data_IF_915643058371
#
_entry.id   IF_915643058371
#
_cell.length_a   1.000
_cell.length_b   1.000
_cell.length_c   1.000
_cell.angle_alpha   90.00
_cell.angle_beta   90.00
_cell.angle_gamma   90.00
#
_symmetry.space_group_name_H-M   'P 1'
#
loop_
_entity.id
_entity.type
_entity.pdbx_description
1 polymer ?
#
# COMPACT_ATOMS: atom_id res chain seq x y z
N UNK A 1 40.13 40.47 26.89
CA UNK A 1 40.54 39.30 28.26
C UNK A 1 39.22 39.57 29.11
N UNK A 2 38.26 39.27 28.29
CA UNK A 2 36.91 39.16 28.75
C UNK A 2 35.52 37.60 28.00
N UNK A 3 36.29 36.99 28.34
CA UNK A 3 35.17 35.30 28.18
C UNK A 3 33.34 35.72 27.90
N UNK A 4 32.85 35.66 27.61
CA UNK A 4 31.21 35.56 27.51
C UNK A 4 31.14 33.86 27.50
N UNK A 5 30.35 33.65 28.74
CA UNK A 5 29.97 31.77 29.19
C UNK A 5 28.71 32.31 28.89
N UNK A 6 28.19 31.53 27.97
CA UNK A 6 26.69 31.20 27.42
C UNK A 6 26.42 30.29 28.60
N UNK A 7 25.06 30.88 29.39
CA UNK A 7 24.41 30.31 30.00
C UNK A 7 22.95 29.17 29.63
N UNK A 8 23.42 28.25 30.00
CA UNK A 8 22.58 26.98 29.73
C UNK A 8 21.27 27.31 30.47
N UNK A 9 20.09 27.14 29.63
CA UNK A 9 19.07 26.62 29.81
C UNK A 9 18.41 25.44 30.18
N UNK A 10 18.22 25.31 31.35
CA UNK A 10 17.92 24.05 32.09
C UNK A 10 16.22 23.93 31.93
N UNK A 11 16.32 23.32 30.63
CA UNK A 11 14.76 22.51 30.62
C UNK A 11 14.54 21.36 31.17
N UNK A 12 13.96 22.03 32.55
CA UNK A 12 13.16 21.28 33.96
C UNK A 12 11.73 21.56 33.76
N UNK A 13 11.09 21.36 33.14
CA UNK A 13 9.30 21.56 32.94
C UNK A 13 8.79 20.57 33.35
N UNK A 14 8.94 19.78 34.38
CA UNK A 14 8.02 18.79 35.45
C UNK A 14 7.16 18.99 34.84
N UNK A 15 6.62 17.69 34.77
CA UNK A 15 5.02 17.36 34.48
C UNK A 15 3.97 17.73 35.54
N UNK A 16 4.34 18.36 36.90
CA UNK A 16 3.73 18.38 38.36
C UNK A 16 2.98 20.20 37.73
N UNK A 17 3.12 21.09 36.69
CA UNK A 17 2.91 21.96 35.93
C UNK A 17 1.32 21.71 35.56
N UNK A 18 0.85 20.33 35.24
CA UNK A 18 -0.32 20.34 34.40
C UNK A 18 -1.19 19.70 35.36
N UNK A 19 -0.57 19.50 37.09
CA UNK A 19 -1.72 18.71 37.96
C UNK A 19 -2.47 19.81 38.56
N UNK A 20 -1.69 21.35 38.42
CA UNK A 20 -2.74 23.00 39.45
C UNK A 20 -3.37 23.15 37.80
N UNK A 21 -3.40 22.06 36.56
CA UNK A 21 -4.64 22.80 35.66
C UNK A 21 -5.76 21.82 36.19
N UNK A 22 -6.49 22.48 37.17
CA UNK A 22 -7.70 21.41 37.51
C UNK A 22 -9.16 22.31 37.05
N UNK A 23 -9.02 21.65 35.52
CA UNK A 23 -10.33 22.17 34.60
C UNK A 23 -11.13 20.73 34.80
N UNK A 24 -12.08 21.34 35.47
CA UNK A 24 -13.30 20.67 35.52
C UNK A 24 -14.44 20.69 34.57
N UNK A 25 -13.83 19.80 33.21
CA UNK A 25 -14.85 20.18 31.88
C UNK A 25 -16.20 19.64 32.17
N UNK A 26 -16.47 19.50 32.95
CA UNK A 26 -18.40 18.48 33.26
C UNK A 26 -18.30 17.22 32.78
N UNK A 27 -19.11 16.57 33.65
CA UNK A 27 -19.68 14.86 33.68
C UNK A 27 -20.55 15.08 32.09
N UNK A 28 -20.94 16.10 31.48
CA UNK A 28 -22.12 15.56 30.53
C UNK A 28 -21.46 14.89 29.26
N UNK A 29 -22.12 13.48 29.36
CA UNK A 29 -21.96 12.96 28.12
C UNK A 29 -21.99 13.57 26.68
N UNK A 30 -22.14 14.83 26.18
CA UNK A 30 -22.31 15.54 24.85
C UNK A 30 -21.38 16.41 24.86
N UNK A 31 -19.88 15.74 25.60
CA UNK A 31 -18.84 16.96 25.68
C UNK A 31 -18.05 15.94 24.68
N UNK A 32 -17.99 15.06 23.60
CA UNK A 32 -17.56 14.15 23.12
C UNK A 32 -17.01 15.41 21.79
N UNK A 33 -15.45 14.91 22.00
CA UNK A 33 -14.94 16.06 20.78
C UNK A 33 -15.30 15.77 19.65
N UNK A 34 -15.90 15.70 18.66
CA UNK A 34 -16.14 15.70 17.65
C UNK A 34 -14.97 15.73 16.28
N UNK A 35 -14.32 14.96 16.06
CA UNK A 35 -13.38 15.20 15.30
C UNK A 35 -14.08 15.34 13.72
N UNK A 36 -13.69 16.22 12.80
CA UNK A 36 -13.98 16.36 11.45
C UNK A 36 -13.52 14.60 10.85
N UNK A 37 -14.67 14.91 10.48
CA UNK A 37 -14.74 13.16 9.93
C UNK A 37 -13.45 13.46 8.32
N UNK A 38 -12.44 13.43 8.35
CA UNK A 38 -10.99 13.26 7.42
C UNK A 38 -11.48 11.70 6.58
N UNK A 39 -11.59 12.24 5.33
CA UNK A 39 -11.36 10.76 4.38
C UNK A 39 -10.48 9.79 5.02
N UNK A 40 -11.09 8.75 5.32
CA UNK A 40 -9.77 8.21 5.71
C UNK A 40 -9.04 7.43 4.67
N UNK A 41 -7.66 7.47 5.01
CA UNK A 41 -6.61 6.99 3.89
C UNK A 41 -6.91 5.72 3.45
N UNK A 42 -7.53 5.42 1.55
CA UNK A 42 -6.87 4.67 1.26
C UNK A 42 -6.00 3.91 0.38
N UNK A 43 -6.26 2.76 0.77
CA UNK A 43 -5.09 1.79 0.30
C UNK A 43 -5.77 1.01 -1.18
N UNK A 44 -4.79 1.37 -2.34
CA UNK A 44 -5.21 1.43 -3.78
C UNK A 44 -4.09 0.90 -4.13
N UNK A 45 -4.70 -0.54 -5.27
CA UNK A 45 -3.83 -1.19 -6.12
C UNK A 45 -3.51 -0.20 -7.51
N UNK A 46 -2.60 -0.42 -7.67
CA UNK A 46 -2.05 0.55 -9.14
C UNK A 46 -1.71 -0.89 -9.83
N UNK A 47 -2.35 -1.06 -11.20
CA UNK A 47 -2.01 -1.68 -12.48
C UNK A 47 -0.84 -1.19 -13.66
N UNK A 48 0.29 0.18 -12.90
CA UNK A 48 0.90 0.32 -13.58
C UNK A 48 0.13 1.84 -14.30
N UNK A 49 -0.04 2.76 -13.53
CA UNK A 49 -0.39 4.21 -13.92
C UNK A 49 1.05 5.12 -13.69
N UNK A 50 0.96 5.64 -15.13
CA UNK A 50 1.62 6.76 -15.31
C UNK A 50 2.28 7.57 -14.61
N UNK A 51 3.31 7.98 -13.76
CA UNK A 51 3.46 8.96 -13.21
C UNK A 51 4.12 10.20 -13.87
N UNK A 52 4.31 11.57 -13.06
CA UNK A 52 4.91 12.37 -13.40
C UNK A 52 6.48 12.29 -13.89
N UNK A 53 7.39 11.67 -13.59
CA UNK A 53 8.70 10.83 -13.11
C UNK A 53 9.05 9.82 -14.31
N UNK A 54 7.78 9.51 -15.01
CA UNK A 54 7.87 8.58 -16.19
C UNK A 54 8.54 7.30 -16.04
N UNK A 55 7.84 6.81 -14.30
CA UNK A 55 8.05 5.48 -14.11
C UNK A 55 6.53 5.35 -13.73
N UNK A 56 6.09 3.68 -13.80
CA UNK A 56 5.16 3.50 -13.68
C UNK A 56 4.80 2.64 -12.27
N UNK A 57 3.61 2.85 -11.39
CA UNK A 57 3.45 3.30 -10.30
C UNK A 57 2.37 1.70 -10.60
N UNK A 58 2.72 0.64 -9.20
CA UNK A 58 2.48 -0.78 -9.64
C UNK A 58 2.16 -0.89 -7.88
N UNK A 59 0.89 -1.55 -7.72
CA UNK A 59 1.28 -2.07 -6.07
C UNK A 59 0.34 -1.31 -5.40
N UNK A 60 0.63 -0.97 -4.22
CA UNK A 60 -0.22 -0.53 -2.98
C UNK A 60 0.15 0.31 -3.48
N UNK A 61 -0.90 1.42 -2.72
CA UNK A 61 -0.38 3.13 -2.78
C UNK A 61 -1.41 3.65 -2.23
N UNK A 62 -1.07 4.64 -0.97
CA UNK A 62 -1.78 5.17 -0.07
C UNK A 62 -1.66 7.23 -0.87
N UNK A 63 -2.99 7.61 -1.21
CA UNK A 63 -3.21 9.07 -1.37
C UNK A 63 -2.16 10.12 0.02
N UNK A 64 -1.60 10.93 -0.93
CA UNK A 64 -0.36 11.97 0.21
C UNK A 64 -1.29 12.86 0.25
N UNK A 65 -1.44 13.29 1.33
CA UNK A 65 -1.88 14.87 1.87
C UNK A 65 -3.20 15.15 2.50
N UNK A 66 -3.20 13.13 2.53
CA UNK A 66 -4.93 13.58 3.07
C UNK A 66 -5.00 13.20 4.63
N UNK A 67 -4.08 12.62 4.61
CA UNK A 67 -3.96 12.48 6.70
C UNK A 67 -2.33 13.10 6.84
N UNK A 68 -2.33 13.90 7.64
CA UNK A 68 -0.95 14.45 7.80
C UNK A 68 0.19 13.32 9.17
N UNK A 69 -0.34 12.90 9.83
CA UNK A 69 0.61 12.06 10.48
C UNK A 69 0.80 10.74 9.84
N UNK A 70 0.18 10.38 8.90
CA UNK A 70 0.64 8.85 8.11
C UNK A 70 1.48 9.81 7.05
N UNK A 71 1.23 10.62 6.82
CA UNK A 71 2.26 11.46 5.82
C UNK A 71 3.76 11.44 6.38
N UNK A 72 3.97 12.13 7.64
CA UNK A 72 4.74 12.48 8.41
C UNK A 72 5.43 10.98 9.14
N UNK A 73 4.62 9.72 8.84
CA UNK A 73 5.03 8.64 9.32
C UNK A 73 6.35 7.98 8.20
N UNK A 74 4.86 8.09 6.91
CA UNK A 74 5.94 7.16 5.43
C UNK A 74 6.93 8.53 5.18
N UNK A 75 6.83 9.51 5.55
CA UNK A 75 8.09 10.29 5.08
C UNK A 75 9.56 9.65 6.14
N UNK A 76 9.47 9.95 7.40
CA UNK A 76 9.90 9.33 8.36
C UNK A 76 10.71 7.76 8.12
N UNK A 77 9.91 7.10 7.63
CA UNK A 77 10.02 5.53 6.82
C UNK A 77 11.05 5.53 5.83
N UNK A 78 11.37 7.01 4.80
CA UNK A 78 11.82 7.04 3.70
C UNK A 78 10.78 6.28 2.33
N UNK A 79 9.36 6.18 2.44
CA UNK A 79 8.85 5.82 1.28
C UNK A 79 8.68 6.65 0.13
N UNK A 80 8.95 6.12 -0.74
CA UNK A 80 8.83 6.63 -1.93
C UNK A 80 7.52 7.48 -2.07
N UNK A 81 7.20 9.15 -2.51
CA UNK A 81 6.44 9.85 -2.87
C UNK A 81 6.71 9.68 -4.44
N UNK A 82 5.23 10.08 -5.41
CA UNK A 82 5.34 10.11 -6.35
C UNK A 82 4.27 10.98 -6.72
N UNK A 83 3.67 12.01 -8.03
CA UNK A 83 2.39 12.21 -9.15
C UNK A 83 1.85 11.31 -9.86
N UNK A 84 1.09 10.91 -9.62
CA UNK A 84 -0.08 9.64 -10.75
C UNK A 84 -0.61 10.04 -11.56
N UNK A 85 -0.88 10.51 -12.67
CA UNK A 85 -1.44 10.56 -13.88
C UNK A 85 -2.74 9.80 -13.60
N UNK A 86 -3.52 10.29 -13.42
CA UNK A 86 -5.33 9.39 -13.34
C UNK A 86 -5.65 9.87 -15.12
N UNK A 87 -6.95 8.59 -15.69
CA UNK A 87 -6.96 8.67 -16.85
C UNK A 87 -8.15 9.80 -16.51
N UNK A 88 -8.91 10.09 -15.39
CA UNK A 88 -10.31 10.80 -15.41
C UNK A 88 -9.80 12.05 -15.41
N UNK A 89 -10.08 13.71 -16.08
CA UNK A 89 -9.75 14.79 -16.34
C UNK A 89 -10.57 15.25 -15.10
N UNK A 90 -9.63 16.68 -14.78
CA UNK A 90 -10.05 17.47 -13.69
C UNK A 90 -11.40 18.66 -14.64
N UNK A 91 -12.03 19.54 -14.04
CA UNK A 91 -12.71 20.39 -14.12
C UNK A 91 -12.26 21.30 -15.67
N UNK A 92 -10.96 21.16 -15.37
CA UNK A 92 -10.20 22.32 -16.96
C UNK A 92 -9.46 20.87 -17.77
N UNK A 93 -10.66 19.80 -17.85
CA UNK A 93 -9.85 18.96 -18.92
C UNK A 93 -8.64 18.10 -19.00
N UNK A 94 -7.74 18.79 -17.71
CA UNK A 94 -6.29 17.50 -17.99
C UNK A 94 -6.25 16.67 -17.37
N UNK A 95 -5.74 15.47 -17.31
CA UNK A 95 -5.95 14.25 -16.04
C UNK A 95 -5.43 14.90 -15.09
N UNK A 96 -6.16 14.40 -14.10
CA UNK A 96 -6.18 14.44 -12.64
C UNK A 96 -4.77 13.92 -12.49
N UNK A 97 -3.78 14.16 -11.82
CA UNK A 97 -2.69 14.42 -10.77
C UNK A 97 -2.77 15.03 -9.46
N UNK A 98 -2.19 13.51 -9.14
CA UNK A 98 -2.48 13.26 -7.22
C UNK A 98 -0.89 12.57 -7.00
N UNK A 99 -1.04 12.52 -5.70
CA UNK A 99 0.37 12.70 -5.09
C UNK A 99 0.04 11.36 -4.38
N UNK A 100 1.14 10.53 -4.47
CA UNK A 100 0.91 8.96 -3.75
C UNK A 100 2.15 8.47 -3.05
N UNK A 101 1.95 8.01 -2.06
CA UNK A 101 2.80 6.92 -1.01
C UNK A 101 3.10 5.37 -1.53
N UNK A 102 4.10 4.88 -2.44
CA UNK A 102 4.01 3.51 -3.00
C UNK A 102 5.07 2.51 -1.89
N UNK A 103 3.85 1.55 -1.22
CA UNK A 103 3.80 1.35 -0.26
C UNK A 103 4.90 -0.22 -0.77
N UNK A 104 4.87 -0.49 -2.24
CA UNK A 104 5.88 -1.49 -3.12
C UNK A 104 6.60 -0.94 -3.41
N UNK A 105 7.60 0.34 -3.94
CA UNK A 105 8.28 0.76 -4.38
C UNK A 105 9.84 -0.33 -3.81
N UNK A 106 10.47 -0.51 -4.86
CA UNK A 106 12.00 -0.98 -4.83
C UNK A 106 11.88 -2.35 -4.51
N UNK A 107 10.60 -2.66 -4.12
CA UNK A 107 10.22 -4.72 -4.36
C UNK A 107 9.75 -4.60 -3.00
N UNK A 108 9.59 -3.66 -1.71
CA UNK A 108 9.37 -3.59 -0.64
C UNK A 108 8.10 -4.53 -0.37
N UNK A 109 8.01 -5.18 0.69
CA UNK A 109 6.80 -5.76 1.07
C UNK A 109 5.78 -5.02 1.43
N UNK A 110 4.61 -5.01 1.09
CA UNK A 110 3.25 -4.52 1.95
C UNK A 110 2.48 -5.44 3.16
N UNK A 111 2.69 -5.51 3.92
CA UNK A 111 2.02 -6.79 4.70
C UNK A 111 1.14 -6.68 6.00
N UNK A 112 -0.30 -6.54 5.22
CA UNK A 112 -1.73 -6.18 5.65
C UNK A 112 -1.92 -7.79 6.46
N UNK A 113 -2.37 -7.12 7.30
CA UNK A 113 -3.38 -7.86 8.10
C UNK A 113 -5.10 -7.67 8.28
N UNK A 114 -5.72 -8.62 7.39
CA UNK A 114 -7.24 -8.03 7.16
C UNK A 114 -8.33 -8.68 8.50
N UNK A 115 -8.82 -7.61 8.84
CA UNK A 115 -9.91 -7.15 9.78
C UNK A 115 -11.04 -8.49 9.09
N UNK A 116 -10.61 -9.64 9.48
CA UNK A 116 -11.63 -10.53 9.06
C UNK A 116 -11.71 -11.98 9.75
N UNK A 117 -12.94 -12.70 9.53
CA UNK A 117 -12.68 -13.91 10.97
C UNK A 117 -12.24 -14.79 9.66
N UNK A 118 -12.52 -14.88 8.51
CA UNK A 118 -11.87 -15.62 7.56
C UNK A 118 -11.87 -15.05 5.98
N UNK A 119 -12.28 -16.34 5.00
CA UNK A 119 -12.71 -15.75 3.56
C UNK A 119 -13.66 -16.61 3.10
N UNK A 120 -14.80 -16.22 2.51
CA UNK A 120 -15.68 -17.23 2.27
C UNK A 120 -15.21 -17.99 0.85
N UNK A 121 -15.59 -19.31 0.51
CA UNK A 121 -15.80 -19.53 -1.23
C UNK A 121 -16.33 -18.47 -1.84
N UNK A 122 -16.15 -18.40 -3.31
CA UNK A 122 -16.75 -17.37 -3.88
C UNK A 122 -18.51 -18.01 -4.28
N UNK A 123 -18.38 -19.20 -4.00
CA UNK A 123 -20.16 -20.15 -4.11
C UNK A 123 -20.45 -19.33 -2.49
N UNK A 124 -20.00 -19.50 -1.15
CA UNK A 124 -20.71 -19.31 -0.18
C UNK A 124 -20.91 -17.81 -0.18
N UNK A 125 -19.99 -16.86 -0.72
CA UNK A 125 -19.72 -15.49 -1.00
C UNK A 125 -21.13 -14.89 -1.68
N UNK A 126 -21.98 -15.96 -2.42
CA UNK A 126 -23.44 -15.52 -2.99
C UNK A 126 -24.45 -15.07 -2.29
N UNK A 127 -23.99 -15.63 -0.72
CA UNK A 127 -25.12 -15.52 0.20
C UNK A 127 -24.60 -14.08 1.46
N UNK A 128 -24.61 -13.10 0.61
CA UNK A 128 -24.63 -11.96 1.48
C UNK A 128 -24.89 -11.61 3.02
N UNK A 129 -25.48 -12.72 3.51
CA UNK A 129 -25.62 -12.79 4.88
C UNK A 129 -24.60 -13.58 5.77
N UNK A 130 -23.50 -13.99 5.19
CA UNK A 130 -22.72 -15.28 5.82
C UNK A 130 -21.58 -14.61 5.51
N UNK A 131 -20.92 -13.37 5.22
CA UNK A 131 -19.62 -12.97 5.02
C UNK A 131 -19.22 -12.67 6.69
N UNK A 132 -17.44 -12.51 6.19
CA UNK A 132 -16.98 -12.71 7.55
C UNK A 132 -15.96 -11.52 7.45
N UNK A 133 -15.92 -10.35 7.13
CA UNK A 133 -15.42 -9.15 7.17
C UNK A 133 -14.85 -9.02 5.76
N UNK A 134 -14.95 -9.52 4.47
CA UNK A 134 -15.03 -9.37 3.46
C UNK A 134 -16.26 -9.23 2.33
N UNK A 135 -16.38 -8.02 1.80
CA UNK A 135 -17.89 -7.88 0.65
C UNK A 135 -17.19 -7.43 -0.25
N UNK A 136 -18.25 -8.32 -1.04
CA UNK A 136 -17.96 -9.31 -2.14
C UNK A 136 -19.63 -9.03 -3.07
N UNK A 137 -19.81 -9.06 -4.33
CA UNK A 137 -20.72 -8.93 -5.22
C UNK A 137 -20.28 -8.60 -6.43
N UNK A 138 -21.35 -8.34 -7.27
CA UNK A 138 -21.32 -7.90 -8.38
C UNK A 138 -21.89 -6.84 -9.09
N UNK A 139 -21.67 -5.49 -9.39
CA UNK A 139 -21.92 -4.36 -9.23
C UNK A 139 -22.32 -4.18 -11.37
N UNK A 140 -23.29 -3.48 -11.14
CA UNK A 140 -23.04 -2.69 -13.09
C UNK A 140 -22.20 -1.86 -12.76
N UNK A 141 -21.57 -1.83 -14.52
CA UNK A 141 -20.77 -1.16 -14.71
C UNK A 141 -21.43 0.00 -14.95
N UNK A 142 -21.02 1.48 -14.56
CA UNK A 142 -21.62 3.19 -15.52
C UNK A 142 -20.44 3.39 -15.53
N UNK A 143 -20.54 4.33 -16.93
CA UNK A 143 -19.50 5.11 -17.17
C UNK A 143 -19.41 6.34 -16.27
N UNK A 144 -18.97 6.92 -17.02
CA UNK A 144 -18.31 8.41 -16.30
C UNK A 144 -19.80 9.61 -16.04
N UNK A 145 -20.45 9.33 -16.37
CA UNK A 145 -22.14 10.14 -17.02
C UNK A 145 -23.04 9.42 -16.21
N UNK A 146 -22.32 8.32 -15.01
CA UNK A 146 -23.36 7.48 -14.57
C UNK A 146 -24.46 6.36 -15.35
N UNK A 147 -24.39 6.32 -17.02
CA UNK A 147 -25.27 5.60 -17.58
C UNK A 147 -24.66 4.07 -17.50
N UNK A 148 -24.91 3.24 -17.72
CA UNK A 148 -25.05 1.60 -17.59
C UNK A 148 -24.33 0.82 -18.96
N UNK A 149 -23.25 0.87 -18.39
CA UNK A 149 -22.38 -0.02 -19.85
C UNK A 149 -23.03 -1.06 -20.13
N UNK A 150 -23.36 -1.32 -21.59
CA UNK A 150 -24.10 -2.57 -21.58
C UNK A 150 -22.36 -3.38 -22.82
N UNK A 151 -22.84 -4.29 -22.63
CA UNK A 151 -21.86 -5.65 -23.56
C UNK A 151 -21.65 -5.65 -24.41
N UNK A 152 -20.68 -5.52 -24.96
CA UNK A 152 -20.39 -5.41 -26.94
C UNK A 152 -20.99 -6.74 -27.92
N UNK A 153 -21.78 -5.85 -28.50
CA UNK A 153 -22.82 -7.12 -29.07
C UNK A 153 -23.85 -7.63 -28.45
N UNK A 154 -24.49 -6.72 -27.10
CA UNK A 154 -25.79 -7.38 -26.47
C UNK A 154 -26.30 -6.28 -25.66
N UNK A 155 -27.44 -6.46 -25.63
CA UNK A 155 -28.47 -5.77 -24.27
C UNK A 155 -28.39 -5.97 -22.97
N UNK A 156 -27.64 -6.95 -22.46
CA UNK A 156 -26.94 -6.96 -21.24
C UNK A 156 -26.23 -6.28 -21.00
N UNK A 157 -26.68 -5.45 -19.79
CA UNK A 157 -25.63 -4.62 -18.88
C UNK A 157 -23.93 -5.36 -18.23
N UNK A 158 -23.02 -4.43 -18.51
CA UNK A 158 -22.00 -5.49 -18.57
C UNK A 158 -22.08 -5.17 -16.21
N UNK A 159 -21.53 -6.28 -15.86
CA UNK A 159 -21.55 -6.51 -14.77
C UNK A 159 -19.90 -7.04 -14.04
N UNK A 160 -18.84 -6.40 -13.40
CA UNK A 160 -17.74 -6.77 -12.86
C UNK A 160 -18.15 -7.10 -11.46
N UNK A 161 -16.79 -7.95 -10.80
CA UNK A 161 -16.92 -8.46 -9.61
C UNK A 161 -16.48 -7.00 -9.05
N UNK A 162 -16.80 -6.68 -7.54
CA UNK A 162 -16.10 -5.76 -6.37
C UNK A 162 -15.74 -6.69 -5.38
N UNK A 163 -14.81 -6.56 -4.57
CA UNK A 163 -14.11 -6.87 -3.62
C UNK A 163 -13.57 -6.05 -2.68
N UNK A 164 -14.06 -5.58 -1.41
CA UNK A 164 -13.78 -4.85 -0.21
C UNK A 164 -13.58 -5.56 1.03
N UNK A 165 -12.14 -4.75 1.83
CA UNK A 165 -12.55 -5.81 3.10
C UNK A 165 -11.73 -4.50 4.01
N UNK A 166 -11.24 -4.26 4.99
CA UNK A 166 -10.65 -3.67 6.15
C UNK A 166 -9.13 -4.22 6.05
N UNK A 167 -8.52 -3.59 5.79
CA UNK A 167 -6.96 -3.92 6.53
C UNK A 167 -5.63 -2.80 7.13
N UNK A 168 -5.00 -3.19 8.19
CA UNK A 168 -3.74 -3.15 8.64
C UNK A 168 -2.60 -3.06 7.73
N UNK A 169 -1.77 -1.99 7.94
CA UNK A 169 -0.35 -1.94 6.95
C UNK A 169 0.88 -2.47 8.60
N UNK A 170 1.03 -3.70 8.45
CA UNK A 170 2.31 -4.46 9.60
C UNK A 170 3.01 -2.85 9.47
N UNK A 171 3.73 -2.97 8.91
CA UNK A 171 4.78 -1.23 9.14
C UNK A 171 4.60 -0.28 9.77
N UNK A 172 3.37 -0.36 9.62
CA UNK A 172 2.93 0.98 9.63
C UNK A 172 2.37 1.14 11.23
N UNK A 173 2.02 -0.55 11.56
CA UNK A 173 1.41 -0.44 13.60
C UNK A 173 2.97 -0.84 13.80
N UNK A 174 3.73 -1.37 13.42
CA UNK A 174 5.00 -1.41 14.18
C UNK A 174 5.70 -0.03 14.41
N UNK A 175 5.07 1.30 13.80
CA UNK A 175 5.92 2.35 13.88
C UNK A 175 4.38 3.67 14.59
N UNK A 176 3.07 2.63 14.85
CA UNK A 176 2.01 3.64 15.40
C UNK A 176 1.22 4.07 14.90
N UNK A 177 0.99 3.57 13.85
CA UNK A 177 -0.11 3.94 12.82
C UNK A 177 -0.81 2.71 13.22
N UNK A 178 -2.47 2.95 13.94
CA UNK A 178 -3.00 1.55 14.40
C UNK A 178 -4.49 2.22 13.78
N UNK A 179 -4.27 2.62 12.37
CA UNK A 179 -5.87 2.97 11.74
C UNK A 179 -5.75 1.91 10.75
N UNK A 180 -6.91 1.42 10.23
CA UNK A 180 -7.38 0.58 9.24
C UNK A 180 -7.30 1.56 7.94
N UNK A 181 -7.15 0.91 6.55
CA UNK A 181 -7.56 1.21 5.63
C UNK A 181 -8.39 0.32 4.40
N UNK A 182 -9.10 0.87 3.88
CA UNK A 182 -10.25 0.46 3.01
C UNK A 182 -9.65 -0.04 1.73
N UNK A 183 -9.74 -0.79 1.46
CA UNK A 183 -8.98 -1.85 0.46
C UNK A 183 -10.56 -2.14 -0.54
N UNK A 184 -9.84 -1.73 -1.96
CA UNK A 184 -10.99 -2.24 -3.02
C UNK A 184 -10.26 -2.72 -4.09
N UNK A 185 -11.16 -3.65 -4.65
CA UNK A 185 -10.80 -4.33 -6.01
C UNK A 185 -11.75 -4.70 -6.57
N UNK A 186 -11.31 -4.28 -8.24
CA UNK A 186 -12.74 -4.96 -9.51
C UNK A 186 -12.26 -5.79 -9.93
N UNK A 187 -13.49 -6.11 -11.04
CA UNK A 187 -12.65 -6.34 -12.41
C UNK A 187 -12.40 -8.11 -11.97
N UNK A 188 -11.03 -8.49 -12.83
CA UNK A 188 -10.68 -9.72 -13.18
C UNK A 188 -9.78 -10.07 -11.97
N UNK A 189 -8.85 -8.89 -11.27
CA UNK A 189 -7.87 -8.72 -10.35
C UNK A 189 -8.67 -9.25 -8.90
N UNK A 190 -9.98 -9.44 -8.67
CA UNK A 190 -9.95 -10.11 -7.41
C UNK A 190 -10.53 -10.75 -7.02
N UNK A 191 -10.02 -12.10 -8.62
CA UNK A 191 -9.49 -13.41 -8.11
C UNK A 191 -8.47 -13.49 -7.81
N UNK A 192 -7.04 -13.02 -8.07
CA UNK A 192 -5.96 -13.22 -7.50
C UNK A 192 -6.17 -12.51 -6.20
N UNK A 193 -6.93 -11.44 -6.23
CA UNK A 193 -6.89 -11.71 -4.48
C UNK A 193 -7.46 -12.43 -3.39
N UNK A 194 -8.38 -12.64 -3.90
CA UNK A 194 -9.00 -14.04 -2.84
C UNK A 194 -7.65 -14.95 -3.16
N UNK A 195 -7.32 -15.60 -4.05
CA UNK A 195 -6.10 -16.16 -3.95
C UNK A 195 -4.59 -15.86 -3.04
N UNK A 196 -3.94 -14.64 -2.83
CA UNK A 196 -3.27 -14.09 -2.24
C UNK A 196 -3.82 -14.37 -0.46
N UNK A 197 -4.81 -14.07 -0.40
CA UNK A 197 -5.94 -13.92 0.66
C UNK A 197 -5.76 -15.79 1.30
N UNK A 198 -6.41 -16.13 0.52
CA UNK A 198 -6.27 -17.54 1.01
C UNK A 198 -5.16 -18.21 1.48
N UNK A 199 -3.82 -17.64 1.10
CA UNK A 199 -1.99 -18.25 1.73
C UNK A 199 -2.42 -18.03 3.04
N UNK A 200 -3.04 -17.21 4.27
CA UNK A 200 -3.18 -16.61 5.19
C UNK A 200 -3.72 -18.45 6.21
N UNK A 201 -4.56 -19.16 5.14
CA UNK A 201 -4.86 -20.65 6.13
C UNK A 201 -3.37 -20.99 6.32
N UNK A 202 -2.81 -20.96 5.16
CA UNK A 202 -1.42 -22.23 5.40
C UNK A 202 -0.68 -21.69 6.37
N UNK A 203 -0.67 -20.22 6.70
CA UNK A 203 -0.23 -19.83 7.92
C UNK A 203 -0.45 -20.13 9.57
N UNK A 204 -2.02 -19.87 9.14
CA UNK A 204 -2.71 -20.19 10.61
C UNK A 204 -2.38 -21.64 10.71
N UNK A 205 -3.06 -22.78 9.84
CA UNK A 205 -3.06 -23.68 9.89
C UNK A 205 -1.45 -24.84 10.75
N UNK A 206 -0.61 -24.16 10.08
CA UNK A 206 0.85 -24.65 10.33
C UNK A 206 0.74 -23.98 11.90
N UNK A 207 0.72 -22.91 12.73
CA UNK A 207 1.22 -22.17 13.57
C UNK A 207 -0.61 -22.86 14.47
N UNK A 208 -1.30 -23.56 13.71
CA UNK A 208 -2.34 -24.01 14.70
C UNK A 208 -1.85 -25.16 15.23
N UNK A 209 -1.29 -25.94 13.94
CA UNK A 209 -0.34 -26.99 14.58
C UNK A 209 0.92 -27.58 14.97
N UNK A 210 1.21 -26.64 15.23
CA UNK A 210 2.28 -26.44 16.55
C UNK A 210 1.69 -26.12 17.69
N UNK A 211 0.67 -25.17 17.80
CA UNK A 211 -0.06 -24.50 19.20
C UNK A 211 -0.52 -25.79 19.94
N UNK A 212 -1.33 -26.26 19.21
CA UNK A 212 -2.11 -28.06 19.57
C UNK A 212 -0.71 -29.13 20.19
N UNK A 213 0.26 -29.26 19.23
CA UNK A 213 0.85 -29.84 19.95
C UNK A 213 2.04 -29.35 21.04
N UNK A 214 1.80 -28.18 21.42
CA UNK A 214 2.12 -27.44 22.41
C UNK A 214 0.75 -27.47 23.62
N UNK A 215 -0.09 -27.59 22.94
CA UNK A 215 -1.27 -27.57 24.94
C UNK A 215 -1.40 -25.96 24.58
N UNK A 216 -0.57 -25.10 23.68
CA UNK A 216 -1.13 -23.51 23.34
C UNK A 216 -2.38 -23.29 22.42
N UNK A 217 -2.92 -21.85 22.99
CA UNK A 217 -3.92 -21.58 21.98
C UNK A 217 -3.85 -21.16 20.38
N UNK A 218 -4.91 -21.43 19.65
CA UNK A 218 -4.93 -21.12 18.48
C UNK A 218 -4.88 -20.46 17.98
N UNK A 219 -3.97 -19.84 16.68
CA UNK A 219 -4.63 -18.42 16.43
C UNK A 219 -5.91 -17.86 15.07
N UNK A 220 -6.46 -16.91 15.51
CA UNK A 220 -7.60 -16.80 14.37
C UNK A 220 -6.80 -16.77 13.12
N UNK A 221 -8.01 -16.01 12.20
CA UNK A 221 -7.33 -15.42 10.30
C UNK A 221 -6.32 -14.23 10.46
N UNK A 222 -6.96 -13.18 11.29
CA UNK A 222 -6.36 -12.22 11.36
C UNK A 222 -4.93 -12.24 12.27
N UNK A 223 -4.85 -13.28 12.97
CA UNK A 223 -3.52 -12.92 13.76
C UNK A 223 -1.82 -13.34 13.33
N UNK A 224 -1.66 -13.04 11.99
CA UNK A 224 -0.47 -12.78 10.99
C UNK A 224 -0.36 -11.93 9.93
N UNK A 225 0.22 -10.94 9.82
CA UNK A 225 0.16 -10.10 8.23
C UNK A 225 0.48 -11.24 6.85
N UNK A 226 0.40 -10.71 6.16
CA UNK A 226 0.26 -11.33 5.40
C UNK A 226 1.47 -10.46 4.39
N UNK A 227 2.22 -10.61 3.68
CA UNK A 227 3.36 -9.80 2.59
C UNK A 227 2.42 -9.90 1.45
N UNK A 228 2.38 -9.04 0.80
CA UNK A 228 1.68 -8.83 -0.71
C UNK A 228 2.97 -8.19 -1.90
N UNK A 229 3.53 -8.47 -2.60
CA UNK A 229 4.07 -7.72 -3.80
C UNK A 229 3.15 -8.12 -5.25
N UNK A 230 3.32 -6.95 -6.07
CA UNK A 230 2.92 -7.19 -7.47
C UNK A 230 3.43 -8.43 -8.03
N UNK A 231 2.45 -9.69 -8.59
CA UNK A 231 3.18 -10.43 -8.96
C UNK A 231 3.60 -10.34 -10.68
N UNK A 232 3.60 -11.23 -11.72
CA UNK A 232 4.27 -11.19 -13.23
C UNK A 232 2.96 -10.97 -13.59
N UNK A 233 3.67 -9.81 -14.83
CA UNK A 233 2.61 -9.01 -15.67
C UNK A 233 1.41 -10.32 -16.20
N UNK A 234 0.12 -9.81 -16.53
CA UNK A 234 -0.20 -10.70 -17.44
C UNK A 234 -1.45 -9.55 -18.26
N UNK A 235 -1.53 -10.05 -19.46
CA UNK A 235 -2.37 -9.23 -19.88
C UNK A 235 -3.88 -10.04 -20.38
N UNK A 236 -4.50 -8.76 -20.15
CA UNK A 236 -6.16 -8.95 -20.16
C UNK A 236 -6.93 -8.08 -20.89
N UNK A 237 -8.22 -8.57 -21.88
CA UNK A 237 -8.45 -8.02 -22.29
C UNK A 237 -9.31 -8.93 -23.54
N UNK A 238 -10.02 -8.51 -24.56
CA UNK A 238 -10.69 -9.20 -25.66
C UNK A 238 -9.63 -10.13 -26.25
N UNK A 239 -10.23 -11.09 -26.61
CA UNK A 239 -9.67 -12.28 -27.28
C UNK A 239 -9.19 -11.39 -28.60
N UNK A 240 -9.67 -10.60 -29.22
CA UNK A 240 -9.84 -9.62 -30.90
C UNK A 240 -9.45 -8.61 -30.44
N UNK A 241 -8.95 -7.91 -29.69
CA UNK A 241 -8.74 -6.51 -29.45
C UNK A 241 -7.72 -6.35 -28.46
N UNK A 242 -7.47 -4.77 -27.76
CA UNK A 242 -6.55 -4.57 -27.09
C UNK A 242 -6.44 -5.05 -26.08
N UNK A 243 -4.91 -5.66 -25.56
CA UNK A 243 -4.76 -5.83 -23.89
C UNK A 243 -4.44 -5.16 -23.43
N UNK A 244 -4.56 -5.13 -21.79
CA UNK A 244 -4.18 -4.16 -21.01
C UNK A 244 -3.36 -4.66 -20.18
N UNK A 245 -1.74 -4.80 -19.68
CA UNK A 245 -1.58 -5.62 -18.45
C UNK A 245 -1.96 -4.71 -16.82
N UNK A 246 -1.82 -5.84 -16.38
CA UNK A 246 -2.58 -5.46 -15.11
C UNK A 246 -1.00 -6.63 -14.06
N UNK A 247 -1.06 -6.45 -12.89
CA UNK A 247 -0.06 -6.68 -11.92
C UNK A 247 -0.89 -7.38 -10.92
N UNK A 248 -1.04 -8.62 -10.57
CA UNK A 248 -1.91 -9.46 -9.64
C UNK A 248 -1.26 -9.53 -8.41
N UNK A 249 -1.45 -8.82 -7.66
CA UNK A 249 -1.32 -8.97 -6.13
C UNK A 249 -1.07 -10.66 -5.34
N UNK A 250 0.27 -10.96 -5.21
CA UNK A 250 0.69 -12.32 -4.69
C UNK A 250 1.10 -11.86 -3.37
N UNK A 251 0.49 -13.04 -2.59
CA UNK A 251 1.38 -13.48 -0.93
C UNK A 251 2.38 -14.04 -1.54
N UNK A 252 3.35 -13.43 -0.39
CA UNK A 252 5.13 -13.64 -0.43
C UNK A 252 4.96 -14.65 0.52
N UNK A 253 4.17 -15.62 1.12
CA UNK A 253 4.29 -16.62 2.05
C UNK A 253 5.07 -17.74 1.64
N UNK A 254 6.44 -17.89 2.72
CA UNK A 254 7.70 -18.98 1.99
C UNK A 254 6.92 -20.04 1.27
N UNK A 255 7.42 -21.36 0.80
CA UNK A 255 6.61 -22.70 0.91
C UNK A 255 7.35 -22.89 1.81
N UNK A 256 8.44 -22.74 2.59
CA UNK A 256 8.38 -23.30 4.40
C UNK A 256 8.23 -22.64 5.10
N UNK A 257 6.91 -22.77 5.67
CA UNK A 257 7.11 -21.64 6.71
C UNK A 257 7.53 -22.10 8.07
N UNK A 258 8.62 -20.92 8.24
CA UNK A 258 9.69 -21.40 9.61
C UNK A 258 8.98 -20.77 10.54
N UNK A 259 9.45 -21.15 12.03
CA UNK A 259 9.59 -20.58 13.36
C UNK A 259 9.77 -18.90 13.04
N UNK A 260 10.59 -18.16 12.50
CA UNK A 260 11.28 -17.33 12.15
C UNK A 260 10.09 -16.18 11.46
N UNK A 261 9.84 -16.89 10.54
CA UNK A 261 8.80 -16.49 9.88
C UNK A 261 7.17 -15.95 10.47
N UNK A 262 6.91 -16.57 11.27
CA UNK A 262 5.86 -16.53 12.30
C UNK A 262 5.61 -16.01 13.26
N UNK A 263 7.25 -15.74 13.86
CA UNK A 263 7.61 -14.68 14.42
C UNK A 263 7.44 -13.38 14.42
N UNK A 264 7.99 -13.16 13.08
CA UNK A 264 7.82 -11.75 12.46
C UNK A 264 6.58 -11.43 11.56
N UNK A 265 5.64 -12.34 11.18
CA UNK A 265 4.96 -11.53 11.05
C UNK A 265 3.71 -11.52 12.19
N UNK A 266 3.74 -12.69 12.77
CA UNK A 266 2.51 -12.93 14.16
C UNK A 266 2.26 -10.99 15.02
N UNK A 267 1.02 -11.25 15.24
CA UNK A 267 0.21 -9.77 15.83
C UNK A 267 0.30 -9.91 16.74
N UNK A 268 0.54 -10.56 17.62
CA UNK A 268 -0.58 -11.05 18.98
C UNK A 268 -0.98 -10.23 20.01
N UNK A 269 -0.13 -8.94 19.56
CA UNK A 269 -1.02 -7.58 20.94
C UNK A 269 -1.93 -7.23 20.07
N UNK A 270 -1.42 -7.10 18.63
CA UNK A 270 -2.63 -5.98 18.35
C UNK A 270 -3.46 -6.65 17.63
N UNK A 271 -3.56 -8.44 17.84
CA UNK A 271 -5.02 -9.14 17.32
C UNK A 271 -5.68 -9.04 18.40
N UNK A 272 -4.85 -9.07 19.57
CA UNK A 272 -5.74 -8.83 21.13
C UNK A 272 -6.23 -7.36 21.20
N UNK A 273 -6.04 -6.30 20.47
CA UNK A 273 -6.47 -4.71 20.67
C UNK A 273 -7.65 -5.12 19.56
N UNK A 274 -7.22 -5.62 18.20
CA UNK A 274 -8.77 -6.06 17.38
C UNK A 274 -9.83 -6.67 17.80
N UNK A 275 -9.95 -7.47 18.92
CA UNK A 275 -10.99 -8.40 19.45
C UNK A 275 -11.44 -7.24 20.78
N UNK A 276 -10.48 -6.67 21.27
CA UNK A 276 -10.92 -6.41 22.27
C UNK A 276 -11.49 -4.54 22.23
N UNK A 277 -11.46 -3.70 20.89
CA UNK A 277 -12.00 -3.18 20.11
C UNK A 277 -13.19 -3.12 19.56
N UNK A 278 -13.64 -4.85 19.71
CA UNK A 278 -14.19 -5.21 18.20
C UNK A 278 -14.24 -4.96 17.17
N UNK A 279 -13.23 -4.57 16.25
CA UNK A 279 -12.89 -4.48 15.22
C UNK A 279 -13.20 -5.11 14.17
N UNK A 280 -13.29 -6.31 14.31
CA UNK A 280 -13.54 -7.70 13.27
C UNK A 280 -14.74 -8.04 13.33
N UNK A 281 -15.96 -7.74 14.23
CA UNK A 281 -17.28 -8.11 14.19
C UNK A 281 -17.53 -6.66 13.88
N UNK A 282 -17.33 -5.48 13.94
CA UNK A 282 -17.61 -4.55 13.24
C UNK A 282 -17.22 -4.55 11.20
N UNK A 283 -15.97 -4.87 11.33
CA UNK A 283 -15.54 -5.26 9.90
C UNK A 283 -16.72 -6.50 8.90
N UNK A 284 -17.04 -7.71 10.46
CA UNK A 284 -18.11 -8.41 9.37
C UNK A 284 -19.37 -8.01 9.21
N UNK A 285 -20.06 -6.94 9.69
CA UNK A 285 -21.40 -6.39 9.89
C UNK A 285 -21.28 -5.49 9.12
N UNK A 286 -20.07 -4.74 8.60
CA UNK A 286 -19.83 -3.79 7.37
C UNK A 286 -19.71 -4.69 6.29
N UNK A 287 -19.31 -5.58 6.11
CA UNK A 287 -19.30 -6.32 5.42
C UNK A 287 -20.57 -7.19 4.59
N UNK A 288 -21.34 -7.47 5.16
CA UNK A 288 -22.66 -7.36 4.93
C UNK A 288 -23.45 -6.46 4.32
N UNK A 289 -23.45 -5.08 4.85
CA UNK A 289 -24.37 -4.51 4.85
C UNK A 289 -23.50 -4.11 2.99
N UNK A 290 -22.31 -3.51 3.08
CA UNK A 290 -21.56 -3.45 1.80
C UNK A 290 -21.62 -4.28 0.63
N UNK A 291 -21.74 -5.43 0.89
CA UNK A 291 -22.22 -6.75 -0.49
C UNK A 291 -23.19 -6.46 -0.62
N UNK A 292 -24.53 -6.34 0.09
CA UNK A 292 -25.83 -5.90 -0.38
C UNK A 292 -25.58 -4.86 -0.97
N UNK A 293 -24.88 -3.76 -0.78
CA UNK A 293 -25.32 -2.28 -1.68
C UNK A 293 -24.40 -2.51 -2.86
N UNK A 294 -22.80 -3.36 -3.10
CA UNK A 294 -22.69 -3.81 -4.62
C UNK A 294 -23.50 -4.61 -4.85
N UNK A 295 -24.40 -5.11 -4.53
CA UNK A 295 -25.14 -6.29 -5.32
C UNK A 295 -26.55 -5.77 -6.13
N UNK A 296 -27.11 -4.15 -5.20
CA UNK A 296 -27.94 -3.53 -5.43
C UNK A 296 -29.04 -4.49 -4.90
N UNK A 297 -28.83 -5.04 -3.67
CA UNK A 297 -30.20 -5.64 -2.71
C UNK A 297 -30.04 -4.68 -1.45
N UNK A 298 -29.73 -2.99 -1.65
CA UNK A 298 -30.29 -2.51 -0.34
C UNK A 298 -31.48 -1.89 -0.63
N UNK A 299 -32.12 -1.72 -0.01
CA UNK A 299 -33.37 -0.73 0.19
C UNK A 299 -32.99 0.98 -0.29
N UNK A 300 -33.90 0.77 -1.34
CA UNK A 300 -34.18 2.34 -2.12
C UNK A 300 -34.18 3.32 -1.26
N UNK A 301 -33.12 3.84 -0.35
CA UNK A 301 -33.62 4.90 0.16
C UNK A 301 -32.46 5.92 0.47
N UNK A 302 -32.78 7.17 0.10
CA UNK A 302 -31.70 8.62 -0.41
C UNK A 302 -30.35 8.85 -0.58
N UNK A 303 -30.30 9.84 -1.38
CA UNK A 303 -28.86 9.83 -2.07
C UNK A 303 -27.88 10.71 -0.78
N UNK A 304 -26.60 9.76 -0.20
CA UNK A 304 -25.92 10.68 0.20
C UNK A 304 -25.02 11.09 -0.47
N UNK A 305 -24.80 12.47 -1.03
CA UNK A 305 -23.60 12.86 -1.68
C UNK A 305 -22.53 12.57 -1.35
N UNK A 306 -21.86 11.52 -1.74
CA UNK A 306 -20.62 10.41 -1.66
C UNK A 306 -20.21 11.15 -2.88
N UNK A 307 -19.29 12.00 -3.17
CA UNK A 307 -18.60 12.36 -4.50
C UNK A 307 -18.02 11.59 -4.64
N UNK A 308 -18.52 10.59 -5.55
CA UNK A 308 -17.52 9.49 -6.22
C UNK A 308 -16.06 9.73 -6.98
N UNK A 309 -15.36 9.95 -6.46
CA UNK A 309 -14.04 9.77 -6.90
C UNK A 309 -13.64 8.43 -7.13
N UNK A 310 -14.47 7.69 -7.40
CA UNK A 310 -14.11 6.21 -7.87
C UNK A 310 -12.90 6.01 -8.84
N UNK A 311 -11.73 6.54 -8.73
CA UNK A 311 -10.38 5.93 -9.60
C UNK A 311 -10.62 4.35 -9.60
N UNK A 312 -11.32 3.87 -10.05
CA UNK A 312 -11.64 2.59 -10.68
C UNK A 312 -11.23 2.66 -12.15
N UNK A 313 -10.36 2.37 -12.63
CA UNK A 313 -9.69 1.96 -13.86
C UNK A 313 -10.36 1.17 -14.68
N UNK A 314 -11.89 1.09 -14.93
CA UNK A 314 -12.60 0.62 -16.05
C UNK A 314 -12.10 0.86 -17.53
N UNK A 315 -10.95 -0.08 -17.75
CA UNK A 315 -11.40 -0.29 -19.39
C UNK A 315 -11.95 -0.58 -19.85
N UNK A 316 -12.34 0.38 -20.98
CA UNK A 316 -13.29 0.43 -22.18
C UNK A 316 -12.66 1.30 -23.15
N UNK A 317 -12.28 -0.01 -24.09
CA UNK A 317 -12.08 0.63 -25.81
C UNK A 317 -12.58 1.03 -26.73
N UNK A 318 -13.06 2.39 -26.80
CA UNK A 318 -13.69 3.21 -27.44
C UNK A 318 -12.80 3.97 -28.34
N UNK A 319 -12.26 3.59 -29.47
CA UNK A 319 -10.51 4.16 -29.95
C UNK A 319 -11.80 4.29 -31.84
N UNK A 320 -12.20 5.71 -31.90
CA UNK A 320 -12.17 6.04 -33.24
C UNK A 320 -10.45 6.55 -33.72
N UNK A 321 -10.39 6.22 -35.21
CA UNK A 321 -8.99 6.24 -35.69
C UNK A 321 -7.97 7.56 -35.60
N UNK A 322 -7.01 7.22 -34.97
CA UNK A 322 -6.02 8.50 -35.38
C UNK A 322 -4.53 7.80 -35.97
N UNK A 323 -4.49 8.10 -36.99
CA UNK A 323 -3.15 7.88 -37.53
C UNK A 323 -1.60 7.64 -36.89
N UNK A 324 -0.96 6.71 -37.31
CA UNK A 324 0.04 5.41 -37.28
C UNK A 324 0.84 6.74 -37.21
N UNK A 325 1.48 7.04 -36.05
CA UNK A 325 3.00 7.69 -35.17
C UNK A 325 3.72 5.95 -34.86
N UNK A 326 4.83 6.82 -35.45
CA UNK A 326 6.24 5.49 -34.88
C UNK A 326 6.52 4.65 -33.70
N UNK A 327 6.07 3.87 -33.56
CA UNK A 327 6.60 3.02 -32.20
C UNK A 327 7.65 3.18 -31.80
N UNK A 328 8.26 3.66 -31.05
CA UNK A 328 10.13 3.73 -30.74
C UNK A 328 10.11 2.58 -30.23
N UNK A 329 11.37 2.26 -30.88
CA UNK A 329 11.99 1.15 -30.45
C UNK A 329 12.35 1.03 -29.01
N UNK A 330 11.98 0.18 -27.87
CA UNK A 330 12.51 0.21 -26.43
C UNK A 330 13.80 -0.06 -26.60
N UNK A 331 14.81 0.73 -26.17
CA UNK A 331 16.08 0.97 -25.56
C UNK A 331 16.22 0.15 -24.58
N UNK A 332 17.01 -1.29 -25.19
CA UNK A 332 17.32 -2.00 -23.15
C UNK A 332 17.84 -1.45 -22.39
N UNK A 333 17.90 -1.57 -21.05
CA UNK A 333 18.55 -0.99 -20.01
C UNK A 333 20.12 -0.37 -20.47
N UNK A 334 20.48 0.79 -20.04
CA UNK A 334 21.98 1.05 -20.15
C UNK A 334 22.86 0.37 -19.62
N UNK A 335 23.87 -0.81 -20.21
CA UNK A 335 24.40 -1.60 -20.28
C UNK A 335 26.04 -0.93 -19.33
N UNK A 336 25.51 -1.52 -18.27
CA UNK A 336 26.78 -0.85 -17.51
C UNK A 336 28.49 -0.94 -18.05
N UNK A 337 29.16 0.37 -18.23
CA UNK A 337 30.32 0.36 -18.83
C UNK A 337 31.11 -0.29 -17.96
N UNK A 338 31.50 -1.65 -18.61
CA UNK A 338 32.25 -2.29 -18.09
C UNK A 338 33.83 -1.82 -18.12
N UNK A 339 34.44 -1.68 -16.73
CA UNK A 339 35.35 -0.75 -16.63
C UNK A 339 36.72 -1.98 -16.98
N UNK A 340 37.51 -1.74 -17.53
CA UNK A 340 38.87 -2.74 -17.67
C UNK A 340 38.81 -3.42 -16.66
N UNK A 341 39.02 -4.87 -16.56
CA UNK A 341 39.22 -5.90 -15.43
C UNK A 341 40.83 -5.59 -15.08
N UNK A 342 40.69 -5.23 -13.58
CA UNK A 342 42.18 -4.77 -12.74
C UNK A 342 41.67 -3.17 -12.53
N UNK A 343 40.63 -2.88 -12.93
CA UNK A 343 40.53 -0.55 -12.66
C UNK A 343 39.24 -0.89 -11.19
N UNK A 344 38.81 -1.63 -10.70
CA UNK A 344 37.85 -1.44 -9.64
C UNK A 344 38.21 -1.25 -8.67
N UNK A 345 38.94 -0.24 -8.31
CA UNK A 345 39.55 -0.01 -6.90
C UNK A 345 38.40 0.74 -5.92
N UNK A 346 39.22 -0.19 -4.48
CA UNK A 346 38.63 0.14 -3.43
C UNK A 346 38.13 1.82 -3.26
N UNK A 347 37.01 2.49 -2.73
CA UNK A 347 36.10 3.45 -2.78
C UNK A 347 37.33 4.21 -1.34
N UNK A 348 37.86 5.66 -1.66
CA UNK A 348 38.90 6.45 -0.89
C UNK A 348 37.60 6.85 -0.18
N UNK A 349 38.68 7.59 0.76
CA UNK A 349 37.69 8.43 1.95
C UNK A 349 37.04 9.34 1.22
N UNK A 350 36.91 10.25 0.53
CA UNK A 350 36.07 11.25 0.16
C UNK A 350 34.63 10.52 -0.55
N UNK A 351 35.06 9.67 -1.21
CA UNK A 351 34.19 8.83 -1.99
C UNK A 351 32.90 8.14 -0.96
N UNK A 352 33.78 7.29 0.26
CA UNK A 352 32.98 6.83 1.14
C UNK A 352 32.17 7.92 1.88
N UNK A 353 33.06 8.94 2.40
CA UNK A 353 32.42 10.07 2.92
C UNK A 353 31.03 10.95 2.11
N UNK A 354 30.77 10.78 1.12
CA UNK A 354 30.03 10.95 0.06
C UNK A 354 28.61 10.09 -0.09
N UNK A 355 29.56 9.06 0.19
CA UNK A 355 28.02 7.66 0.55
C UNK A 355 27.41 8.00 1.71
N UNK A 356 28.07 8.01 2.59
CA UNK A 356 27.50 8.07 3.81
C UNK A 356 26.96 9.27 4.18
N UNK A 357 27.11 10.41 3.90
CA UNK A 357 27.10 11.85 3.89
C UNK A 357 25.50 12.65 3.00
N UNK A 358 25.93 12.12 1.65
CA UNK A 358 25.46 12.77 0.79
C UNK A 358 24.31 11.88 0.85
N UNK A 359 24.66 10.28 0.08
CA UNK A 359 23.76 9.80 -0.67
C UNK A 359 22.35 8.93 0.82
N UNK A 360 23.56 8.36 1.75
CA UNK A 360 22.99 8.04 2.90
C UNK A 360 22.21 8.80 3.80
N UNK A 361 22.57 9.92 4.19
CA UNK A 361 21.89 11.32 4.60
C UNK A 361 22.34 11.15 6.53
N UNK A 362 23.77 10.15 6.32
CA UNK A 362 24.07 10.00 7.81
C UNK A 362 23.96 8.61 8.33
N UNK A 363 22.60 8.41 7.64
CA UNK A 363 21.61 7.16 8.66
C UNK A 363 22.48 5.83 8.60
N UNK A 364 23.14 5.04 9.17
CA UNK A 364 23.79 3.95 9.68
C UNK A 364 23.15 2.83 8.77
N UNK A 365 21.80 2.81 8.89
CA UNK A 365 21.05 1.63 8.04
C UNK A 365 21.05 1.62 6.91
N UNK A 366 20.97 2.98 6.24
CA UNK A 366 21.45 3.07 4.79
C UNK A 366 22.46 2.87 4.41
N UNK A 367 23.66 3.00 4.86
CA UNK A 367 25.02 2.45 4.95
C UNK A 367 24.45 1.05 5.00
N UNK A 368 23.79 0.63 5.93
CA UNK A 368 24.15 -1.20 5.25
C UNK A 368 23.34 -1.76 4.56
N UNK A 369 22.11 -1.07 4.30
CA UNK A 369 21.39 -1.44 3.05
C UNK A 369 22.51 -1.26 1.64
N UNK A 370 23.16 -0.31 1.48
CA UNK A 370 24.21 -0.28 0.67
C UNK A 370 25.72 -1.53 0.42
N UNK A 371 25.67 -1.71 1.62
CA UNK A 371 27.00 -2.61 1.78
C UNK A 371 25.91 -4.17 1.16
N UNK A 372 24.86 -4.47 1.58
CA UNK A 372 24.00 -5.81 1.80
C UNK A 372 23.45 -5.44 -0.03
N UNK A 373 23.69 -4.76 -0.45
CA UNK A 373 23.09 -4.43 -2.30
C UNK A 373 24.33 -4.86 -2.93
N UNK A 374 25.63 -4.69 -2.17
CA UNK A 374 26.87 -4.88 -2.97
C UNK A 374 27.99 -6.24 -2.55
N UNK A 375 26.47 -6.99 -1.50
CA UNK A 375 27.04 -7.91 -1.19
C UNK A 375 29.08 -7.67 -0.18
N UNK A 376 28.91 -6.61 0.78
CA UNK A 376 29.99 -6.31 1.35
C UNK A 376 30.09 -6.33 2.13
N UNK A 377 30.78 -6.54 3.29
CA UNK A 377 30.86 -6.83 4.66
C UNK A 377 30.99 -5.87 5.28
N UNK A 378 31.58 -4.63 4.92
CA UNK A 378 31.95 -3.20 5.42
C UNK A 378 32.23 -1.98 4.25
N UNK A 379 31.39 -0.94 4.16
CA UNK A 379 31.80 0.42 3.51
C UNK A 379 33.06 0.57 2.94
N UNK A 380 34.30 -0.10 3.50
CA UNK A 380 35.48 0.13 2.84
C UNK A 380 35.97 -0.74 1.88
N UNK A 381 35.17 -1.81 1.76
CA UNK A 381 34.92 -2.82 0.85
C UNK A 381 34.27 -2.44 -0.50
N UNK A 382 33.43 -1.37 -0.54
CA UNK A 382 33.01 -0.91 -1.72
C UNK A 382 33.62 -0.16 -3.25
N UNK A 383 33.70 -0.55 -3.93
CA UNK A 383 34.46 -0.08 -5.29
C UNK A 383 33.85 0.62 -5.88
N UNK A 384 34.95 1.52 -6.66
CA UNK A 384 34.71 2.79 -7.52
C UNK A 384 33.35 2.71 -7.87
N UNK A 385 32.97 1.19 -9.01
CA UNK A 385 31.87 1.38 -10.11
C UNK A 385 30.47 1.26 -8.53
N UNK A 386 30.63 0.96 -7.66
CA UNK A 386 29.33 1.03 -6.39
C UNK A 386 29.60 2.80 -6.57
N UNK A 387 29.83 3.47 -6.40
CA UNK A 387 29.98 4.62 -5.77
C UNK A 387 29.62 5.47 -7.28
N UNK A 388 29.93 4.77 -8.76
CA UNK A 388 29.69 5.59 -9.76
C UNK A 388 28.00 4.90 -10.38
N UNK A 389 27.44 4.11 -9.41
CA UNK A 389 26.36 3.64 -9.54
C UNK A 389 25.33 4.86 -8.75
N UNK A 390 25.75 4.91 -7.34
CA UNK A 390 24.84 5.55 -6.54
C UNK A 390 25.26 7.05 -6.90
N UNK A 391 26.15 7.11 -7.02
CA UNK A 391 25.85 8.81 -8.05
C UNK A 391 25.13 9.20 -8.79
N UNK A 392 25.15 8.30 -10.21
CA UNK A 392 24.19 7.98 -11.32
C UNK A 392 22.64 8.20 -10.42
N UNK A 393 22.28 7.72 -9.71
CA UNK A 393 21.05 7.48 -8.76
C UNK A 393 20.71 8.57 -8.46
N UNK A 394 21.84 9.39 -6.98
CA UNK A 394 21.25 10.61 -6.83
C UNK A 394 21.78 11.74 -7.60
N UNK A 395 22.00 11.83 -8.95
CA UNK A 395 21.77 12.79 -9.83
C UNK A 395 20.76 12.97 -10.45
N UNK A 396 19.91 11.45 -10.30
CA UNK A 396 18.71 11.78 -11.00
C UNK A 396 17.52 11.81 -10.04
N UNK A 397 18.09 11.77 -8.81
CA UNK A 397 16.92 12.63 -7.89
C UNK A 397 17.31 13.97 -7.84
N UNK A 398 18.51 14.67 -8.01
CA UNK A 398 18.44 16.34 -8.27
C UNK A 398 17.66 17.07 -9.06
N UNK A 399 17.72 15.90 -10.75
CA UNK A 399 16.85 16.40 -11.50
C UNK A 399 15.58 16.57 -11.30
N UNK A 400 14.86 16.01 -10.83
CA UNK A 400 13.44 15.78 -10.33
C UNK A 400 13.05 16.65 -9.40
N UNK A 401 13.78 17.16 -8.52
CA UNK A 401 13.58 18.41 -7.52
C UNK A 401 13.59 19.60 -7.86
N UNK A 402 14.26 20.24 -9.50
CA UNK A 402 14.34 20.95 -9.60
C UNK A 402 13.12 21.48 -10.92
#
# INVERSE_FOLDING_TARGET
MTQHTPSAVSAENSMTDLATLNMDFGNDDGDQMVKPTQNNPRLQWFNGLTTTTFETAVGFHIEADVNPALDELLTTMGTKRYVVQHKTTNQDGQAKQLPYWAMNWGGQLCSLFIASYGINSKYEMKDTKKRCGIAYGWETVRDRDGNIVKKKGSDESKRQCRLQFRAFIHELVLNGFTEWFQVSFSGIITEDVLTALNEQFRVVDIYNSYARAQGLNTAPFYGFSLPILPGAVKMVGPKDGDKSPIYPPVAQVPQQITASYLREHGIQGFAKYMTDSNIVEEAKEWSIQRSQEISGQGDEEQPAETTVQNTTTTITVDATPASQQNVPVVQAAPSIPQLPEGSDRPVNQKELTWIRNGYCIGNAGFLKTVCDRFKVSNPTQLLLSHYTILQAESANYTQAAQ
#
